data_IF_989557420707
#
_entry.id   IF_989557420707
#
_cell.length_a   1.000
_cell.length_b   1.000
_cell.length_c   1.000
_cell.angle_alpha   90.00
_cell.angle_beta   90.00
_cell.angle_gamma   90.00
#
_symmetry.space_group_name_H-M   'P 1'
#
loop_
_entity.id
_entity.type
_entity.pdbx_description
1 polymer ?
#
# COMPACT_ATOMS: atom_id res chain seq x y z
N UNK A 1 -0.19 5.76 42.73
CA UNK A 1 -0.27 5.28 41.43
C UNK A 1 0.74 5.79 40.70
N UNK A 2 1.65 4.88 40.19
CA UNK A 2 3.00 5.29 39.89
C UNK A 2 2.30 5.82 38.25
N UNK A 3 3.40 7.13 37.72
CA UNK A 3 3.82 7.36 36.00
C UNK A 3 3.87 5.87 35.09
N UNK A 4 4.01 4.67 35.66
CA UNK A 4 4.16 3.46 35.03
C UNK A 4 2.46 3.33 34.56
N UNK A 5 1.71 3.83 35.11
CA UNK A 5 0.32 3.25 34.05
C UNK A 5 -0.45 4.33 33.54
N UNK A 6 0.24 5.44 33.23
CA UNK A 6 0.30 6.68 32.35
C UNK A 6 0.91 6.21 30.87
N UNK A 7 1.91 5.97 30.65
CA UNK A 7 2.59 4.87 29.30
C UNK A 7 2.23 3.76 29.05
N UNK A 8 0.71 2.67 29.62
CA UNK A 8 0.51 1.79 29.09
C UNK A 8 -0.72 1.90 28.24
N UNK A 9 -0.65 3.42 27.90
CA UNK A 9 -2.12 3.28 26.68
C UNK A 9 -1.61 4.42 25.98
N UNK A 10 -0.40 4.79 26.00
CA UNK A 10 -0.26 5.22 24.57
C UNK A 10 -1.09 3.85 23.23
N UNK A 11 -2.04 5.05 23.32
CA UNK A 11 -2.51 4.31 21.86
C UNK A 11 -1.80 4.89 20.26
N UNK A 12 -0.84 4.05 19.76
CA UNK A 12 -0.44 4.14 19.10
C UNK A 12 -1.51 5.24 17.82
N UNK A 13 -1.21 6.20 16.95
CA UNK A 13 -1.91 6.35 16.13
C UNK A 13 -1.92 5.53 14.80
N UNK A 14 -3.06 5.15 14.72
CA UNK A 14 -4.08 4.32 13.27
C UNK A 14 -3.83 5.43 11.98
N UNK A 15 -2.53 4.91 11.61
CA UNK A 15 -2.80 5.54 9.77
C UNK A 15 -3.34 4.55 8.96
N UNK A 16 -4.32 3.52 9.12
CA UNK A 16 -4.75 2.93 8.38
C UNK A 16 -6.01 3.45 7.99
N UNK A 17 -6.28 3.42 6.74
CA UNK A 17 -7.56 3.54 5.90
C UNK A 17 -8.87 2.38 6.32
N UNK A 18 -9.47 2.75 7.49
CA UNK A 18 -11.11 2.24 8.40
C UNK A 18 -11.84 2.05 7.67
N UNK A 19 -12.15 3.32 6.98
CA UNK A 19 -13.69 3.88 6.46
C UNK A 19 -13.97 3.78 4.99
N UNK A 20 -13.16 3.16 3.89
CA UNK A 20 -13.05 3.33 3.07
C UNK A 20 -12.92 4.86 2.40
N UNK A 21 -11.35 5.29 1.85
CA UNK A 21 -10.77 6.67 1.85
C UNK A 21 -10.53 6.78 0.45
N UNK A 22 -10.33 8.19 0.24
CA UNK A 22 -9.93 8.53 -0.92
C UNK A 22 -8.08 8.69 -0.66
N UNK A 23 -7.73 8.12 -1.98
CA UNK A 23 -5.82 8.32 -1.86
C UNK A 23 -5.71 7.56 -0.53
N UNK A 24 -5.70 6.79 0.24
CA UNK A 24 -5.20 5.80 1.03
C UNK A 24 -5.67 4.38 0.92
N UNK A 25 -4.26 3.72 0.92
CA UNK A 25 -4.40 1.97 0.50
C UNK A 25 -3.73 0.98 1.69
N UNK A 26 -3.64 0.18 2.21
CA UNK A 26 -3.18 -0.30 3.14
C UNK A 26 -2.31 -1.53 2.47
N UNK A 27 -0.94 -1.36 2.60
CA UNK A 27 -0.33 -2.07 2.00
C UNK A 27 0.56 -2.73 3.03
N UNK A 28 1.61 -3.91 2.91
CA UNK A 28 1.83 -4.75 4.01
C UNK A 28 3.18 -4.44 4.02
N UNK A 29 4.49 -5.35 4.83
CA UNK A 29 5.78 -4.59 4.99
C UNK A 29 6.03 -5.87 5.68
N UNK A 30 7.41 -6.42 5.54
CA UNK A 30 8.21 -7.61 6.17
C UNK A 30 9.17 -6.96 6.66
N UNK A 31 9.80 -7.33 7.96
CA UNK A 31 10.89 -6.76 8.89
C UNK A 31 11.37 -7.85 9.38
N UNK A 32 12.55 -7.27 10.32
CA UNK A 32 13.38 -8.52 10.71
C UNK A 32 12.81 -8.58 12.03
N UNK A 33 11.47 -8.25 12.55
CA UNK A 33 10.52 -8.56 13.48
C UNK A 33 9.47 -9.29 13.16
N UNK A 34 9.08 -8.93 12.10
CA UNK A 34 7.78 -9.80 11.67
C UNK A 34 7.15 -9.03 10.73
N UNK A 35 5.70 -9.09 10.34
CA UNK A 35 5.02 -8.44 9.45
C UNK A 35 4.23 -6.98 10.30
N UNK A 36 4.24 -6.22 9.11
CA UNK A 36 3.62 -4.88 9.87
C UNK A 36 2.59 -4.42 8.51
N UNK A 37 1.67 -3.86 8.65
CA UNK A 37 0.63 -2.73 7.95
C UNK A 37 1.27 -1.59 7.40
N UNK A 38 1.48 -0.95 5.78
CA UNK A 38 2.22 -0.19 5.44
C UNK A 38 1.08 0.74 4.83
N UNK A 39 0.37 1.75 5.31
CA UNK A 39 -0.36 2.44 4.49
C UNK A 39 0.30 3.64 4.02
N UNK A 40 -0.32 3.79 3.04
CA UNK A 40 0.45 5.20 1.75
C UNK A 40 -0.52 6.11 1.29
N UNK A 41 -0.58 6.71 1.70
CA UNK A 41 -1.15 7.98 1.46
C UNK A 41 -1.29 8.94 0.15
N UNK A 42 -1.76 9.28 -0.58
CA UNK A 42 -1.27 10.18 -2.01
C UNK A 42 -2.59 11.65 -1.90
N UNK A 43 -1.54 12.35 -1.82
CA UNK A 43 -2.07 13.63 -2.35
C UNK A 43 -1.88 14.59 -3.83
N UNK A 44 -3.25 14.65 -4.47
CA UNK A 44 -2.97 15.64 -5.69
C UNK A 44 -3.04 17.30 -5.53
N UNK A 45 -1.95 17.76 -6.25
CA UNK A 45 -1.72 19.44 -6.39
C UNK A 45 -2.47 19.64 -7.91
N UNK A 46 -2.95 20.01 -7.87
CA UNK A 46 -3.22 20.92 -9.28
C UNK A 46 -2.69 22.37 -9.44
N UNK A 47 -2.61 22.71 -10.76
CA UNK A 47 -1.90 23.48 -11.43
C UNK A 47 -0.10 23.65 -10.83
N UNK A 48 0.51 21.91 -10.93
CA UNK A 48 1.72 21.82 -10.47
C UNK A 48 2.61 22.15 -11.71
N UNK A 49 3.43 21.42 -11.81
CA UNK A 49 4.83 21.19 -13.38
C UNK A 49 4.68 19.85 -13.32
N UNK A 50 4.24 18.63 -13.08
CA UNK A 50 4.19 16.90 -12.74
C UNK A 50 5.55 16.99 -11.98
N UNK A 51 5.34 17.45 -11.07
CA UNK A 51 6.76 16.97 -9.20
C UNK A 51 6.04 15.78 -8.95
N UNK A 52 6.71 14.92 -8.27
CA UNK A 52 6.31 13.73 -7.78
C UNK A 52 7.49 13.90 -6.39
N UNK A 53 6.39 13.94 -5.18
CA UNK A 53 7.76 14.12 -3.43
C UNK A 53 7.14 12.89 -3.17
N UNK A 54 8.05 12.44 -2.57
CA UNK A 54 8.06 11.44 -1.62
C UNK A 54 8.54 11.24 -0.30
N UNK A 55 7.76 11.22 0.63
CA UNK A 55 7.96 11.16 2.25
C UNK A 55 7.82 10.14 2.96
N UNK A 56 8.42 9.51 4.61
CA UNK A 56 8.01 8.65 5.31
C UNK A 56 9.61 7.92 5.62
N UNK A 57 10.14 8.18 5.22
CA UNK A 57 11.81 7.59 5.44
C UNK A 57 11.84 6.38 4.20
N UNK A 58 10.97 6.83 3.09
CA UNK A 58 11.25 5.29 2.30
C UNK A 58 12.59 5.29 1.32
N UNK A 59 13.32 3.98 1.18
CA UNK A 59 14.37 3.84 0.50
C UNK A 59 14.23 3.80 -0.79
N UNK A 60 15.14 3.68 -1.39
CA UNK A 60 16.09 4.09 -3.40
C UNK A 60 14.57 2.43 -3.93
N UNK A 61 14.52 1.47 -3.59
CA UNK A 61 13.78 0.65 -4.23
C UNK A 61 12.94 1.07 -4.26
N UNK A 62 11.83 1.66 -3.03
CA UNK A 62 10.28 1.94 -2.57
C UNK A 62 10.13 2.85 -3.69
N UNK A 63 11.03 3.84 -3.70
CA UNK A 63 11.04 5.36 -4.76
C UNK A 63 10.85 4.68 -5.83
N UNK A 64 11.65 4.01 -6.68
CA UNK A 64 11.73 3.82 -7.70
C UNK A 64 10.23 2.94 -8.40
N UNK A 65 9.64 1.78 -7.13
CA UNK A 65 8.40 1.26 -7.29
C UNK A 65 7.32 2.30 -7.44
N UNK A 66 7.40 4.01 -6.65
CA UNK A 66 6.31 4.87 -6.67
C UNK A 66 7.07 5.70 -7.98
N UNK A 67 7.46 5.59 -8.96
CA UNK A 67 8.47 6.06 -10.41
C UNK A 67 7.43 5.06 -11.09
N UNK A 68 7.59 3.88 -10.46
CA UNK A 68 6.90 2.87 -12.15
C UNK A 68 5.04 2.64 -12.33
N UNK A 69 4.64 2.84 -10.45
CA UNK A 69 3.26 3.12 -9.94
C UNK A 69 2.67 4.26 -11.13
N UNK A 70 3.46 5.59 -11.04
CA UNK A 70 3.38 6.55 -11.75
C UNK A 70 3.36 6.39 -12.98
N UNK A 71 4.44 5.99 -13.71
CA UNK A 71 4.08 6.11 -15.05
C UNK A 71 3.25 5.07 -15.67
N UNK A 72 2.73 3.92 -14.80
CA UNK A 72 1.24 3.43 -15.44
C UNK A 72 0.02 3.78 -15.70
N UNK A 73 -0.03 4.78 -14.22
CA UNK A 73 -0.98 5.12 -13.89
C UNK A 73 -1.16 6.66 -15.44
N UNK A 74 0.06 7.35 -15.43
CA UNK A 74 -0.07 7.88 -16.80
C UNK A 74 -0.32 7.24 -17.94
N UNK A 75 -0.25 6.16 -18.32
CA UNK A 75 -0.27 5.51 -19.55
C UNK A 75 -1.64 5.04 -19.96
N UNK A 76 -2.76 4.64 -18.23
CA UNK A 76 -3.73 3.89 -18.32
C UNK A 76 -4.52 5.36 -17.38
N UNK A 77 -4.67 6.45 -17.46
CA UNK A 77 -5.51 7.23 -17.05
C UNK A 77 -6.89 7.02 -17.45
N UNK A 78 -6.85 7.06 -18.87
CA UNK A 78 -8.45 7.48 -19.61
C UNK A 78 -9.19 5.93 -18.33
N UNK A 79 -8.67 4.98 -18.77
CA UNK A 79 -9.63 3.35 -18.26
C UNK A 79 -9.99 3.92 -17.20
N UNK A 80 -9.18 4.56 -15.94
CA UNK A 80 -9.85 4.67 -14.92
C UNK A 80 -10.77 6.18 -14.71
N UNK A 81 -11.08 7.02 -15.99
CA UNK A 81 -11.74 8.18 -16.11
C UNK A 81 -10.83 9.79 -15.28
N UNK A 82 -9.40 9.16 -15.10
CA UNK A 82 -8.41 10.46 -15.23
C UNK A 82 -8.11 11.10 -16.27
N UNK A 83 -8.24 12.55 -16.09
CA UNK A 83 -7.59 13.36 -17.07
C UNK A 83 -5.96 13.31 -17.71
N UNK A 84 -6.14 12.53 -18.64
CA UNK A 84 -3.98 12.95 -18.95
C UNK A 84 -3.45 14.50 -19.30
N UNK A 85 -4.72 15.40 -19.66
CA UNK A 85 -3.94 16.91 -19.24
C UNK A 85 -3.93 17.17 -18.12
N UNK A 86 -4.34 17.15 -16.96
CA UNK A 86 -4.23 17.06 -15.80
C UNK A 86 -3.65 16.71 -15.10
N UNK A 87 -2.67 15.39 -15.25
CA UNK A 87 -1.77 14.56 -15.15
C UNK A 87 -0.36 15.54 -15.17
N UNK A 88 -0.09 16.24 -16.37
CA UNK A 88 0.87 16.94 -16.81
C UNK A 88 1.06 18.07 -16.19
N UNK A 89 0.00 18.33 -15.59
CA UNK A 89 -0.49 20.10 -14.26
C UNK A 89 -0.98 19.43 -13.33
N UNK A 90 -0.20 18.42 -12.75
CA UNK A 90 -0.72 18.17 -11.02
C UNK A 90 0.65 18.03 -10.89
N UNK A 91 0.88 18.48 -9.33
CA UNK A 91 2.09 17.94 -8.52
C UNK A 91 1.45 16.50 -7.72
N UNK A 92 2.02 15.63 -7.43
CA UNK A 92 1.89 14.38 -6.67
C UNK A 92 2.69 14.11 -5.40
N UNK A 93 2.52 13.43 -4.06
CA UNK A 93 2.67 13.78 -2.75
C UNK A 93 2.49 12.39 -2.08
N UNK A 94 3.21 11.50 -2.36
CA UNK A 94 3.26 9.72 -1.79
C UNK A 94 3.54 10.06 -0.49
N UNK A 95 3.13 9.71 0.48
CA UNK A 95 3.89 9.64 2.11
C UNK A 95 3.40 8.06 2.57
N UNK A 96 4.33 8.21 3.07
CA UNK A 96 3.81 6.55 4.14
C UNK A 96 4.39 7.00 5.66
N UNK A 97 3.10 7.17 6.62
CA UNK A 97 2.67 7.51 7.50
C UNK A 97 3.95 6.86 8.53
N UNK A 98 4.14 7.31 10.35
CA UNK A 98 5.79 6.79 10.89
C UNK A 98 6.76 6.94 10.20
N UNK A 99 6.75 7.80 9.64
CA UNK A 99 8.34 8.29 8.86
C UNK A 99 9.90 7.81 9.88
N UNK A 100 9.63 7.89 11.38
CA UNK A 100 10.60 7.57 11.86
C UNK A 100 11.33 6.26 11.65
N UNK A 101 10.22 5.42 10.86
CA UNK A 101 11.06 3.49 11.03
C UNK A 101 11.14 3.88 9.34
N UNK A 102 12.38 3.53 9.13
CA UNK A 102 12.76 3.30 7.34
C UNK A 102 12.08 2.19 6.88
N UNK A 103 11.72 2.67 5.84
CA UNK A 103 10.74 1.24 4.76
C UNK A 103 11.21 1.08 3.49
N UNK A 104 11.89 0.56 3.02
CA UNK A 104 12.41 -0.02 1.90
C UNK A 104 11.95 -1.57 1.01
N UNK A 105 12.13 -1.21 -0.16
CA UNK A 105 11.75 -3.06 -0.94
C UNK A 105 10.44 -2.16 -2.23
N UNK A 106 10.46 -3.39 -3.18
CA UNK A 106 9.46 -3.46 -4.04
C UNK A 106 8.19 -3.76 -3.90
N UNK A 107 7.59 -4.38 -2.78
CA UNK A 107 6.84 -5.23 -2.54
C UNK A 107 5.35 -3.85 -2.13
N UNK A 108 6.10 -2.68 -2.51
CA UNK A 108 4.78 -1.75 -1.97
C UNK A 108 4.12 -1.05 -3.35
N UNK A 109 4.11 -2.23 -4.85
CA UNK A 109 4.08 -1.41 -6.37
C UNK A 109 2.45 -1.43 -6.09
N UNK A 110 2.16 -2.09 -6.06
CA UNK A 110 0.41 -2.26 -5.72
C UNK A 110 -0.22 -1.64 -5.06
N UNK A 111 -0.05 -1.67 -3.95
CA UNK A 111 -0.53 -0.38 -2.99
C UNK A 111 0.08 1.07 -3.33
N UNK A 112 0.81 1.68 -4.16
CA UNK A 112 1.02 2.46 -3.97
C UNK A 112 0.37 3.24 -5.55
N UNK A 113 0.10 2.01 -6.34
CA UNK A 113 -0.57 2.63 -7.65
C UNK A 113 -2.20 2.56 -7.02
N UNK A 114 -2.78 1.85 -6.37
CA UNK A 114 -4.00 2.15 -5.92
C UNK A 114 -4.44 3.18 -5.15
N UNK A 115 -3.42 4.00 -4.25
CA UNK A 115 -3.48 4.97 -3.57
C UNK A 115 -3.77 6.22 -4.74
N UNK A 116 -3.03 6.05 -5.63
CA UNK A 116 -2.81 6.95 -7.31
C UNK A 116 -3.99 7.17 -8.08
N UNK A 117 -4.32 5.82 -8.50
CA UNK A 117 -5.99 5.76 -8.82
C UNK A 117 -7.10 6.42 -8.36
N UNK A 118 -6.98 6.07 -7.00
CA UNK A 118 -7.84 6.18 -5.94
C UNK A 118 -7.89 7.73 -5.89
N UNK A 119 -7.40 8.11 -5.45
CA UNK A 119 -6.37 10.38 -5.87
C UNK A 119 -6.96 10.61 -7.06
N UNK A 120 -6.67 10.38 -7.99
CA UNK A 120 -6.97 10.56 -9.05
C UNK A 120 -8.55 10.25 -10.03
N UNK A 121 -8.88 9.36 -9.46
CA UNK A 121 -10.18 9.10 -9.50
C UNK A 121 -11.04 9.97 -8.84
N UNK A 122 -10.90 10.01 -7.68
CA UNK A 122 -11.35 10.51 -6.53
C UNK A 122 -12.80 8.74 -6.04
N UNK A 123 -12.21 7.76 -6.44
CA UNK A 123 -12.79 6.00 -6.04
C UNK A 123 -12.33 6.39 -4.73
N UNK A 124 -13.24 6.02 -3.81
CA UNK A 124 -12.48 5.36 -2.76
C UNK A 124 -11.90 3.79 -2.39
N UNK A 125 -10.57 3.50 -1.70
CA UNK A 125 -10.48 2.43 -1.36
C UNK A 125 -10.69 1.27 -0.20
N UNK A 126 -11.16 0.04 -0.53
CA UNK A 126 -11.87 -0.23 0.64
C UNK A 126 -11.05 -0.33 2.09
N UNK A 127 -11.36 0.43 2.89
CA UNK A 127 -10.90 0.24 4.63
C UNK A 127 -10.45 -1.27 5.13
N UNK A 128 -11.03 -2.80 4.64
CA UNK A 128 -10.90 -3.69 5.06
C UNK A 128 -10.00 -4.53 4.18
N UNK A 129 -9.53 -3.78 3.18
CA UNK A 129 -8.66 -4.72 2.08
C UNK A 129 -6.97 -4.18 2.50
N UNK A 130 -6.49 -5.37 2.52
CA UNK A 130 -4.79 -4.96 1.99
C UNK A 130 -3.83 -5.52 1.29
N UNK A 131 -3.13 -4.91 0.83
CA UNK A 131 -2.29 -5.82 -0.45
C UNK A 131 -1.20 -5.62 -0.38
N UNK A 132 -0.07 -6.74 -1.23
CA UNK A 132 1.13 -6.47 -1.30
C UNK A 132 1.08 -6.98 -2.58
N UNK A 133 2.19 -6.67 -3.54
CA UNK A 133 2.75 -7.14 -4.85
C UNK A 133 4.15 -5.92 -5.33
N UNK A 134 4.76 -6.38 -6.03
CA UNK A 134 5.75 -6.10 -6.85
C UNK A 134 5.07 -5.52 -8.68
N UNK A 135 5.55 -4.41 -8.34
CA UNK A 135 5.22 -4.23 -10.18
C UNK A 135 6.28 -3.96 -11.03
N UNK A 136 5.69 -4.48 -11.91
CA UNK A 136 6.45 -4.20 -13.51
C UNK A 136 6.45 -3.22 -14.24
N UNK A 137 6.53 -2.02 -14.65
CA UNK A 137 6.40 -1.33 -16.30
C UNK A 137 4.84 -1.26 -16.86
N UNK A 138 5.06 -2.72 -16.94
CA UNK A 138 3.71 -3.22 -18.08
C UNK A 138 2.41 -3.46 -17.40
N UNK A 139 2.63 -3.23 -15.59
CA UNK A 139 1.71 -3.51 -15.04
C UNK A 139 1.49 -4.88 -14.55
N UNK A 140 2.57 -6.13 -14.94
CA UNK A 140 2.37 -7.47 -14.24
C UNK A 140 2.75 -7.04 -12.84
N UNK A 141 2.37 -7.76 -11.83
CA UNK A 141 2.65 -8.16 -10.57
C UNK A 141 3.16 -9.55 -10.40
N UNK A 142 4.27 -9.30 -9.51
CA UNK A 142 5.67 -10.24 -9.63
C UNK A 142 5.06 -10.65 -8.02
N UNK A 143 5.69 -12.24 -7.92
CA UNK A 143 5.78 -12.10 -6.27
C UNK A 143 6.44 -11.89 -5.36
N UNK A 144 6.30 -11.85 -4.17
CA UNK A 144 7.38 -11.35 -2.70
C UNK A 144 7.39 -12.24 -1.85
N UNK A 145 7.78 -11.42 -1.01
CA UNK A 145 8.74 -12.67 -0.03
C UNK A 145 8.08 -12.02 1.42
N UNK A 146 7.48 -12.61 2.58
CA UNK A 146 7.47 -12.91 3.71
C UNK A 146 5.33 -12.58 3.87
N UNK A 147 5.07 -13.73 3.07
CA UNK A 147 3.50 -13.66 3.17
C UNK A 147 2.97 -14.05 4.36
N UNK A 148 3.54 -15.15 5.03
CA UNK A 148 3.36 -15.52 6.18
C UNK A 148 3.36 -14.23 7.13
N UNK A 149 4.05 -13.74 7.56
CA UNK A 149 4.25 -12.70 8.05
C UNK A 149 3.01 -11.30 7.84
N UNK A 150 3.24 -11.32 6.58
CA UNK A 150 2.66 -10.40 5.71
C UNK A 150 1.23 -10.26 5.99
N UNK A 151 0.04 -11.45 5.49
CA UNK A 151 -0.90 -11.99 6.10
C UNK A 151 -1.31 -11.90 7.48
N UNK A 152 0.11 -12.45 8.76
CA UNK A 152 -0.65 -11.96 10.19
C UNK A 152 -0.99 -10.47 10.72
N UNK A 153 -0.06 -9.58 9.83
CA UNK A 153 -0.67 -8.29 10.33
C UNK A 153 -1.38 -8.28 9.28
N UNK A 154 -1.87 -8.07 8.46
CA UNK A 154 -2.88 -8.17 7.85
C UNK A 154 -4.40 -8.36 8.96
N UNK A 155 -4.48 -10.38 9.79
CA UNK A 155 -5.19 -10.29 10.73
C UNK A 155 -5.43 -9.46 12.13
N UNK A 156 -4.30 -9.05 12.55
CA UNK A 156 -4.21 -8.61 13.61
C UNK A 156 -4.84 -6.86 13.43
N UNK A 157 -4.43 -6.60 12.49
CA UNK A 157 -5.03 -5.09 12.16
C UNK A 157 -6.65 -5.57 12.13
N UNK A 158 -7.29 -6.56 11.59
CA UNK A 158 -8.68 -7.04 11.46
C UNK A 158 -9.54 -6.98 10.14
N UNK A 159 -8.01 -6.79 8.83
CA UNK A 159 -8.82 -6.73 7.77
C UNK A 159 -8.82 -7.72 7.46
N UNK A 160 -10.14 -7.98 6.19
CA UNK A 160 -10.64 -9.14 5.45
C UNK A 160 -10.36 -9.59 4.77
N UNK A 161 -9.51 -9.11 3.40
CA UNK A 161 -9.30 -9.00 2.07
C UNK A 161 -7.84 -8.96 1.81
N UNK A 162 -7.29 -9.87 1.40
CA UNK A 162 -5.77 -9.81 1.26
C UNK A 162 -5.24 -9.80 -0.42
N UNK A 163 -4.90 -8.95 -1.26
CA UNK A 163 -4.64 -9.04 -2.68
C UNK A 163 -3.38 -9.37 -2.10
N UNK A 164 -3.30 -10.43 -3.58
CA UNK A 164 -1.26 -10.94 -3.40
C UNK A 164 -0.97 -11.58 -4.74
N UNK A 165 0.01 -11.68 -5.01
CA UNK A 165 0.67 -11.91 -6.20
C UNK A 165 0.52 -13.41 -6.12
N UNK A 166 -0.64 -13.70 -7.56
CA UNK A 166 -0.84 -14.98 -8.20
C UNK A 166 0.23 -16.11 -8.03
N UNK A 167 1.54 -15.85 -8.09
CA UNK A 167 2.47 -16.48 -7.88
C UNK A 167 2.78 -16.94 -6.46
N UNK A 168 2.33 -16.09 -5.61
CA UNK A 168 2.39 -16.24 -4.01
C UNK A 168 1.03 -17.11 -3.60
N UNK A 169 0.52 -17.73 -4.71
CA UNK A 169 -0.95 -18.99 -4.09
C UNK A 169 -0.05 -20.09 -3.66
N UNK A 170 1.13 -20.65 -3.77
CA UNK A 170 1.43 -21.83 -2.99
C UNK A 170 2.09 -21.56 -1.82
N UNK A 171 2.60 -20.37 -1.80
CA UNK A 171 2.89 -19.63 -0.39
C UNK A 171 1.65 -19.52 0.75
N UNK A 172 0.39 -19.63 0.48
CA UNK A 172 -0.41 -19.86 1.86
C UNK A 172 -0.61 -21.12 2.11
N UNK A 173 0.56 -22.05 1.83
CA UNK A 173 0.43 -23.37 2.56
C UNK A 173 1.68 -23.20 3.90
N UNK A 174 2.07 -22.22 3.87
CA UNK A 174 2.83 -21.91 4.73
C UNK A 174 1.90 -20.49 6.15
N UNK A 175 0.70 -20.34 5.86
CA UNK A 175 -0.02 -19.10 6.55
C UNK A 175 -0.77 -19.71 7.35
N UNK A 176 -0.71 -19.44 8.55
CA UNK A 176 -1.33 -20.05 9.47
C UNK A 176 -2.99 -20.93 9.30
N UNK A 177 -3.23 -21.49 9.87
CA UNK A 177 -4.82 -21.71 9.68
C UNK A 177 -6.08 -20.85 9.88
N UNK A 178 -5.62 -20.57 11.15
CA UNK A 178 -6.60 -19.76 11.86
C UNK A 178 -6.79 -18.08 10.88
N UNK A 179 -5.15 -17.52 10.44
CA UNK A 179 -5.13 -16.34 9.82
C UNK A 179 -5.83 -17.05 8.11
N UNK A 180 -5.84 -18.16 7.62
CA UNK A 180 -6.64 -18.51 6.45
C UNK A 180 -8.33 -18.70 7.09
N UNK A 181 -8.70 -18.60 7.86
CA UNK A 181 -9.76 -19.24 8.09
C UNK A 181 -11.08 -17.65 8.43
N UNK A 182 -9.83 -16.35 8.79
CA UNK A 182 -10.38 -15.02 8.86
C UNK A 182 -10.37 -14.01 7.69
N UNK A 183 -9.23 -14.58 6.96
CA UNK A 183 -8.85 -13.77 5.24
C UNK A 183 -9.51 -14.48 3.93
N UNK A 184 -9.82 -13.62 3.32
CA UNK A 184 -9.83 -14.21 2.08
C UNK A 184 -8.60 -13.32 0.93
N UNK A 185 -8.31 -14.31 0.57
CA UNK A 185 -6.77 -13.84 -0.19
C UNK A 185 -7.46 -14.25 -2.02
N UNK A 186 -6.87 -13.27 -2.91
CA UNK A 186 -7.19 -12.81 -3.79
C UNK A 186 -6.13 -12.65 -4.84
N UNK A 187 -5.50 -13.74 -5.66
CA UNK A 187 -4.59 -13.66 -6.52
C UNK A 187 -4.78 -12.62 -7.61
N UNK A 188 -3.22 -11.82 -7.60
CA UNK A 188 -3.47 -10.67 -9.09
C UNK A 188 -2.32 -11.62 -9.42
N UNK A 189 -2.44 -11.13 -11.10
CA UNK A 189 -1.70 -11.42 -12.05
C UNK A 189 -1.09 -9.71 -12.71
N UNK A 190 -1.95 -9.12 -13.37
CA UNK A 190 -1.48 -7.92 -13.28
C UNK A 190 -3.04 -6.91 -12.82
N UNK A 191 -1.99 -5.43 -12.95
CA UNK A 191 -2.99 -4.05 -12.18
C UNK A 191 -4.14 -4.08 -12.82
#
# INVERSE_FOLDING_TARGET
RGLGDVYKRQVKPDFLNRTNAVGIANGLAWTSVGGETLPIEVQVMDNGTGKITVTGSLGDVMKESAQLAVTWVRVHAEEYGIDPERLKKCDLHIHAPEGAVPKDGPSAGVTLTTALVSCLSGVPVRGDVAMTGEITLHGNVLPIGGLREKSMAAYREGMKTVLIPKDNEPDLYDVDEEVKKNLTFLPMQNL
#
